data_IF_185922161658
#
_entry.id   IF_185922161658
#
_cell.length_a   1.000
_cell.length_b   1.000
_cell.length_c   1.000
_cell.angle_alpha   90.00
_cell.angle_beta   90.00
_cell.angle_gamma   90.00
#
_symmetry.space_group_name_H-M   'P 1'
#
loop_
_entity.id
_entity.type
_entity.pdbx_description
1 polymer ?
#
# COMPACT_ATOMS: atom_id res chain seq x y z
N UNK A 1 -22.31 3.12 -44.07
CA UNK A 1 -21.26 2.90 -43.01
C UNK A 1 -21.13 1.50 -41.86
N UNK A 2 -20.31 0.71 -42.32
CA UNK A 2 -20.20 -0.15 -41.37
C UNK A 2 -19.96 0.08 -39.74
N UNK A 3 -20.54 -0.53 -38.64
CA UNK A 3 -20.70 0.10 -37.85
C UNK A 3 -18.91 -0.86 -37.20
N UNK A 4 -18.09 0.30 -37.14
CA UNK A 4 -16.91 0.98 -35.99
C UNK A 4 -16.68 0.03 -34.75
N UNK A 5 -18.16 0.00 -34.09
CA UNK A 5 -18.33 -0.10 -32.90
C UNK A 5 -18.24 -2.14 -32.63
N UNK A 6 -18.41 -2.81 -33.96
CA UNK A 6 -18.71 -4.25 -33.42
C UNK A 6 -16.46 -4.66 -33.68
N UNK A 7 -16.24 -3.68 -34.10
CA UNK A 7 -14.47 -3.84 -34.04
C UNK A 7 -13.64 -3.62 -32.81
N UNK A 8 -14.65 -2.46 -32.09
CA UNK A 8 -14.32 -2.61 -30.74
C UNK A 8 -14.35 -3.58 -29.03
N UNK A 9 -15.73 -3.85 -29.34
CA UNK A 9 -16.37 -4.00 -28.67
C UNK A 9 -15.33 -5.95 -28.68
N UNK A 10 -15.08 -6.80 -29.59
CA UNK A 10 -14.27 -7.57 -29.62
C UNK A 10 -13.02 -7.52 -29.90
N UNK A 11 -12.08 -6.16 -29.70
CA UNK A 11 -11.01 -5.96 -29.18
C UNK A 11 -10.73 -5.90 -27.58
N UNK A 12 -12.11 -5.81 -27.00
CA UNK A 12 -12.10 -5.67 -25.55
C UNK A 12 -11.96 -7.01 -24.91
N UNK A 13 -12.91 -7.38 -25.76
CA UNK A 13 -13.17 -9.23 -24.97
C UNK A 13 -12.13 -10.10 -25.73
N UNK A 14 -11.37 -9.91 -26.55
CA UNK A 14 -9.56 -10.53 -26.77
C UNK A 14 -9.38 -9.83 -25.65
N UNK A 15 -9.09 -9.14 -25.49
CA UNK A 15 -7.90 -8.57 -24.56
C UNK A 15 -8.36 -8.95 -22.55
N UNK A 16 -9.70 -8.83 -22.89
CA UNK A 16 -10.35 -9.51 -21.11
C UNK A 16 -9.89 -10.74 -21.02
N UNK A 17 -10.40 -11.68 -22.57
CA UNK A 17 -9.70 -13.03 -22.52
C UNK A 17 -8.51 -12.93 -21.95
N UNK A 18 -7.15 -12.50 -22.72
CA UNK A 18 -5.92 -12.23 -22.82
C UNK A 18 -5.47 -12.49 -21.05
N UNK A 19 -6.47 -11.32 -20.79
CA UNK A 19 -6.07 -10.91 -18.80
C UNK A 19 -6.09 -12.18 -17.79
N UNK A 20 -7.57 -12.91 -18.66
CA UNK A 20 -7.90 -14.28 -17.50
C UNK A 20 -7.23 -15.29 -17.63
N UNK A 21 -6.61 -15.60 -18.71
CA UNK A 21 -5.84 -16.06 -18.91
C UNK A 21 -4.06 -16.21 -18.20
N UNK A 22 -4.04 -14.65 -18.79
CA UNK A 22 -2.27 -14.55 -17.89
C UNK A 22 -2.81 -15.00 -16.29
N UNK A 23 -3.91 -14.14 -15.54
CA UNK A 23 -4.18 -14.28 -14.37
C UNK A 23 -4.00 -15.55 -13.59
N UNK A 24 -4.75 -16.64 -14.70
CA UNK A 24 -4.83 -18.39 -14.25
C UNK A 24 -3.83 -18.50 -14.21
N UNK A 25 -2.69 -18.74 -15.19
CA UNK A 25 -1.16 -19.57 -15.56
C UNK A 25 -0.37 -18.22 -14.40
N UNK A 26 -0.19 -17.56 -14.60
CA UNK A 26 0.70 -16.39 -13.80
C UNK A 26 1.36 -16.96 -12.27
N UNK A 27 0.61 -17.46 -11.42
CA UNK A 27 0.69 -18.54 -10.69
C UNK A 27 1.42 -19.84 -10.64
N UNK A 28 1.57 -20.25 -11.74
CA UNK A 28 1.95 -21.53 -12.48
C UNK A 28 3.37 -21.48 -12.55
N UNK A 29 4.07 -20.53 -12.70
CA UNK A 29 5.34 -20.20 -12.75
C UNK A 29 5.97 -19.51 -11.91
N UNK A 30 7.85 -19.44 -11.38
CA UNK A 30 8.04 -18.61 -10.75
C UNK A 30 8.08 -17.13 -10.94
N UNK A 31 7.51 -16.57 -9.98
CA UNK A 31 7.65 -15.09 -9.72
C UNK A 31 9.17 -14.46 -10.71
N UNK A 32 9.30 -13.99 -11.32
CA UNK A 32 10.70 -12.95 -11.87
C UNK A 32 10.78 -11.76 -10.82
N UNK A 33 11.99 -11.83 -10.82
CA UNK A 33 12.53 -10.42 -9.96
C UNK A 33 12.17 -9.22 -9.73
N UNK A 34 11.94 -9.05 -11.66
CA UNK A 34 11.16 -7.54 -11.73
C UNK A 34 9.28 -7.57 -11.87
N UNK A 35 9.05 -9.13 -12.16
CA UNK A 35 7.17 -8.96 -11.86
C UNK A 35 7.15 -8.41 -10.01
N UNK A 36 8.18 -9.26 -9.30
CA UNK A 36 8.12 -9.01 -7.69
C UNK A 36 7.82 -7.50 -7.20
N UNK A 37 9.06 -7.17 -7.75
CA UNK A 37 9.38 -5.52 -7.88
C UNK A 37 7.91 -5.00 -8.88
N UNK A 38 7.15 -5.02 -9.41
CA UNK A 38 5.92 -4.68 -9.91
C UNK A 38 4.59 -4.62 -9.30
N UNK A 39 4.99 -5.87 -8.48
CA UNK A 39 3.77 -6.00 -7.44
C UNK A 39 4.50 -5.72 -6.17
N UNK A 40 5.67 -5.13 -5.09
CA UNK A 40 5.60 -4.36 -4.44
C UNK A 40 5.36 -2.67 -4.60
N UNK A 41 5.57 -2.67 -5.65
CA UNK A 41 5.52 -0.97 -6.39
C UNK A 41 3.78 -0.52 -6.10
N UNK A 42 2.98 -1.70 -5.96
CA UNK A 42 1.76 -1.31 -6.61
C UNK A 42 0.88 -1.52 -4.68
N UNK A 43 1.81 -2.70 -4.53
CA UNK A 43 1.24 -2.96 -2.58
C UNK A 43 2.95 -2.87 -1.94
N UNK A 44 2.93 -1.28 -1.32
CA UNK A 44 3.86 -1.34 -0.77
C UNK A 44 3.76 -1.61 1.32
N UNK A 45 4.69 -2.04 1.23
CA UNK A 45 4.76 -3.14 2.54
C UNK A 45 5.90 -2.26 3.69
N UNK A 46 5.30 -2.81 5.28
CA UNK A 46 6.70 -2.59 5.95
C UNK A 46 6.63 -3.16 7.07
N UNK A 47 7.48 -4.55 7.59
CA UNK A 47 8.04 -4.51 8.92
C UNK A 47 9.10 -4.08 10.14
N UNK A 48 8.48 -3.64 10.74
CA UNK A 48 9.44 -3.25 11.97
C UNK A 48 9.08 -4.23 12.84
N UNK A 49 10.29 -4.16 13.91
CA UNK A 49 10.41 -4.96 14.95
C UNK A 49 10.92 -4.02 16.32
N UNK A 50 10.37 -4.42 17.54
CA UNK A 50 11.48 -4.04 18.83
C UNK A 50 12.99 -4.80 18.84
N UNK A 51 13.46 -4.31 18.50
CA UNK A 51 15.34 -4.27 18.44
C UNK A 51 15.17 -4.85 20.05
N UNK A 52 15.09 -4.45 20.90
CA UNK A 52 15.13 -5.42 22.30
C UNK A 52 14.23 -6.66 22.55
N UNK A 53 13.25 -6.43 21.81
CA UNK A 53 12.34 -7.66 21.58
C UNK A 53 11.70 -8.26 20.44
N UNK A 54 12.19 -8.72 19.95
CA UNK A 54 12.18 -9.04 18.33
C UNK A 54 10.70 -10.00 18.20
N UNK A 55 10.10 -10.64 18.92
CA UNK A 55 9.20 -11.63 19.34
C UNK A 55 8.02 -11.56 19.36
N UNK A 56 6.57 -11.86 18.43
CA UNK A 56 5.08 -11.70 18.93
C UNK A 56 5.21 -12.96 19.33
N UNK A 57 4.32 -12.43 20.71
CA UNK A 57 3.59 -13.25 21.67
C UNK A 57 2.67 -13.95 20.64
N UNK A 58 3.14 -15.72 21.60
CA UNK A 58 1.99 -16.37 20.51
C UNK A 58 0.62 -16.06 21.17
N UNK A 59 -0.37 -16.50 20.02
CA UNK A 59 -1.87 -16.34 20.01
C UNK A 59 -2.17 -14.79 20.15
N UNK A 60 -1.15 -14.10 20.31
CA UNK A 60 -1.55 -12.79 20.11
C UNK A 60 -1.95 -11.51 18.93
N UNK A 61 -3.16 -11.63 18.81
CA UNK A 61 -4.18 -10.69 17.65
C UNK A 61 -3.65 -9.46 17.93
N UNK A 62 -3.29 -8.85 16.66
CA UNK A 62 -2.64 -7.50 16.15
C UNK A 62 -3.78 -6.13 16.51
N UNK A 63 -3.65 -4.92 17.62
CA UNK A 63 -3.98 -3.56 17.27
C UNK A 63 -4.09 -3.43 15.50
N UNK A 64 -5.39 -3.49 15.65
CA UNK A 64 -5.76 -3.34 13.64
C UNK A 64 -6.13 -1.40 13.79
N UNK A 65 -4.98 -0.88 13.22
CA UNK A 65 -5.52 0.94 12.93
C UNK A 65 -5.50 1.08 11.06
N UNK A 66 -6.55 1.40 10.61
CA UNK A 66 -6.76 2.15 9.61
C UNK A 66 -6.63 3.69 9.66
N UNK A 67 -5.23 4.13 8.27
CA UNK A 67 -5.25 5.44 8.39
C UNK A 67 -6.44 5.93 7.35
N UNK A 68 -6.54 7.12 7.11
CA UNK A 68 -6.75 8.22 6.34
C UNK A 68 -6.89 7.58 4.98
N UNK A 69 -5.60 7.12 4.20
CA UNK A 69 -5.30 6.36 3.07
C UNK A 69 -5.38 5.43 2.83
N UNK A 70 -6.45 4.84 3.32
CA UNK A 70 -6.78 3.24 3.84
C UNK A 70 -5.98 1.93 3.62
N UNK A 71 -4.72 3.00 4.39
CA UNK A 71 -3.52 1.97 4.82
C UNK A 71 -4.21 1.43 6.12
N UNK A 72 -3.76 0.33 6.43
CA UNK A 72 -3.96 -0.97 7.54
C UNK A 72 -2.44 -1.25 8.02
N UNK A 73 -2.20 -0.50 9.33
CA UNK A 73 -1.45 -0.60 10.49
C UNK A 73 -1.45 -1.50 11.40
N UNK A 74 -0.84 -2.87 11.93
CA UNK A 74 -1.09 -4.04 12.51
C UNK A 74 -0.15 -3.86 13.57
N UNK A 75 -0.40 -3.68 14.73
CA UNK A 75 0.45 -3.41 15.72
C UNK A 75 0.45 -4.82 16.54
N UNK A 76 1.75 -5.63 17.09
CA UNK A 76 1.48 -6.75 18.10
C UNK A 76 2.11 -6.35 18.87
N UNK A 77 2.94 -5.02 19.32
CA UNK A 77 3.46 -4.45 20.45
C UNK A 77 4.93 -4.95 20.47
N UNK A 78 5.62 -5.64 19.93
CA UNK A 78 7.09 -5.69 19.33
C UNK A 78 7.37 -5.97 18.20
N UNK A 79 6.34 -5.91 17.20
CA UNK A 79 6.08 -6.10 15.66
C UNK A 79 4.85 -4.75 15.15
N UNK A 80 5.98 -3.96 14.45
CA UNK A 80 4.55 -3.61 13.72
C UNK A 80 4.29 -3.37 12.32
N UNK A 81 3.35 -4.03 11.04
CA UNK A 81 3.27 -4.25 10.09
C UNK A 81 2.52 -3.10 9.30
N UNK A 82 3.02 -2.77 8.38
CA UNK A 82 1.84 -2.04 7.32
C UNK A 82 1.60 -2.45 5.60
N UNK A 83 0.46 -1.87 5.28
CA UNK A 83 1.37 -2.05 3.98
C UNK A 83 -0.26 -1.42 3.10
N UNK A 84 -0.06 -1.52 2.02
CA UNK A 84 -1.48 -0.87 1.34
C UNK A 84 -2.67 -2.21 1.10
N UNK A 85 -3.56 -1.83 1.63
CA UNK A 85 -5.07 -2.72 1.66
C UNK A 85 -5.20 -3.12 0.14
N UNK A 86 -4.87 -2.21 -0.93
CA UNK A 86 -5.42 -2.68 -2.27
C UNK A 86 -5.43 -3.85 -2.72
N UNK A 87 -4.38 -5.04 -2.19
CA UNK A 87 -4.53 -6.02 -2.75
C UNK A 87 -5.26 -7.16 -2.06
N UNK A 88 -5.96 -6.90 -0.74
CA UNK A 88 -6.61 -7.84 -0.04
C UNK A 88 -7.90 -6.83 -0.24
N UNK A 89 -7.96 -5.82 -0.38
CA UNK A 89 -9.47 -4.80 -0.21
C UNK A 89 -10.02 -4.83 -1.88
N UNK A 90 -8.67 -5.18 -2.89
CA UNK A 90 -9.50 -5.51 -4.39
C UNK A 90 -9.87 -7.06 -4.39
N UNK A 91 -9.37 -7.77 -3.55
CA UNK A 91 -10.31 -9.39 -3.63
C UNK A 91 -10.94 -9.03 -3.06
N UNK A 92 -11.44 -8.95 -1.83
CA UNK A 92 -12.09 -8.52 -0.66
C UNK A 92 -13.32 -7.89 -1.75
N UNK A 93 -12.67 -6.95 -2.46
CA UNK A 93 -14.02 -5.92 -2.95
C UNK A 93 -14.76 -6.51 -4.33
N UNK A 94 -13.91 -7.26 -4.73
CA UNK A 94 -14.43 -8.36 -5.94
C UNK A 94 -15.48 -9.27 -4.98
N UNK A 95 -14.99 -9.77 -4.04
CA UNK A 95 -15.81 -10.55 -3.38
C UNK A 95 -16.93 -10.03 -3.02
N UNK A 96 -17.31 -8.86 -2.14
CA UNK A 96 -18.45 -7.91 -2.00
C UNK A 96 -19.16 -7.58 -2.72
N UNK A 97 -18.51 -6.93 -4.21
CA UNK A 97 -19.18 -6.80 -5.76
C UNK A 97 -19.73 -7.69 -6.17
N UNK A 98 -19.10 -8.82 -5.68
CA UNK A 98 -19.82 -10.29 -6.73
C UNK A 98 -21.45 -10.85 -5.67
N UNK A 99 -21.20 -10.06 -4.14
CA UNK A 99 -21.95 -10.38 -3.14
C UNK A 99 -23.42 -9.35 -3.88
N UNK A 100 -22.78 -8.24 -3.86
CA UNK A 100 -23.89 -6.99 -4.05
C UNK A 100 -24.72 -7.22 -5.66
N UNK A 101 -23.63 -7.42 -6.12
CA UNK A 101 -24.35 -8.07 -7.80
C UNK A 101 -25.24 -9.56 -7.90
N UNK A 102 -24.86 -10.29 -6.61
CA UNK A 102 -26.22 -11.18 -6.42
C UNK A 102 -27.22 -10.97 -6.25
N UNK A 103 -27.04 -10.00 -4.70
CA UNK A 103 -27.99 -9.45 -3.72
C UNK A 103 -29.23 -8.43 -5.06
N UNK A 104 -28.49 -7.87 -5.67
CA UNK A 104 -29.18 -7.04 -6.51
C UNK A 104 -29.74 -7.54 -7.55
N UNK A 105 -29.24 -8.72 -8.19
CA UNK A 105 -29.85 -9.41 -9.01
C UNK A 105 -31.42 -9.95 -8.66
N UNK A 106 -31.15 -10.70 -7.37
CA UNK A 106 -32.09 -11.63 -6.56
C UNK A 106 -33.41 -10.65 -6.64
N UNK A 107 -32.78 -9.04 -5.94
CA UNK A 107 -34.16 -8.31 -5.15
C UNK A 107 -34.91 -8.26 -6.56
N UNK A 108 -34.01 -7.47 -7.86
CA UNK A 108 -34.79 -7.17 -9.28
C UNK A 108 -35.66 -8.65 -9.73
N UNK A 109 -35.17 -9.92 -9.70
CA UNK A 109 -36.14 -10.95 -9.69
C UNK A 109 -37.35 -11.24 -9.00
N UNK A 110 -37.12 -10.52 -7.77
CA UNK A 110 -38.64 -10.52 -6.54
C UNK A 110 -38.99 -8.89 -7.03
N UNK A 111 -38.99 -8.46 -7.68
CA UNK A 111 -39.32 -7.03 -8.02
C UNK A 111 -39.10 -6.12 -6.99
N UNK A 112 -38.26 -6.13 -5.74
CA UNK A 112 -37.76 -5.32 -5.02
C UNK A 112 -36.67 -4.14 -5.70
N UNK A 113 -36.66 -2.87 -4.91
CA UNK A 113 -35.72 -1.72 -5.24
C UNK A 113 -34.24 -2.44 -4.89
N UNK A 114 -33.41 -2.31 -5.29
CA UNK A 114 -31.88 -2.22 -5.34
C UNK A 114 -31.41 -1.91 -4.07
N UNK A 115 -30.90 -2.77 -3.31
CA UNK A 115 -30.27 -2.72 -1.65
C UNK A 115 -29.30 -1.78 -1.12
N UNK A 116 -28.54 -1.44 -1.96
CA UNK A 116 -27.23 -0.60 -1.44
C UNK A 116 -27.13 0.27 -2.92
N UNK A 117 -26.72 1.20 -2.49
CA UNK A 117 -26.20 2.48 -3.16
C UNK A 117 -24.72 2.65 -3.65
N UNK A 118 -24.51 3.31 -4.83
CA UNK A 118 -23.11 2.96 -5.48
C UNK A 118 -22.55 4.30 -5.20
N UNK A 119 -22.53 4.47 -3.69
CA UNK A 119 -21.98 6.33 -3.12
C UNK A 119 -20.46 6.34 -3.38
N UNK A 120 -19.90 7.01 -4.38
CA UNK A 120 -18.61 7.85 -4.58
C UNK A 120 -17.62 8.05 -3.18
N UNK A 121 -16.27 7.40 -3.36
CA UNK A 121 -15.54 7.49 -2.35
C UNK A 121 -14.61 9.57 -2.41
N UNK A 122 -15.42 9.96 -1.20
CA UNK A 122 -14.63 11.46 -0.81
C UNK A 122 -13.31 10.71 -0.27
N UNK A 123 -12.29 10.97 -0.58
CA UNK A 123 -11.03 10.82 -0.21
C UNK A 123 -10.11 11.52 -1.39
N UNK A 124 -9.59 12.70 -1.73
CA UNK A 124 -8.28 13.05 -2.63
C UNK A 124 -7.35 12.26 -1.55
N UNK A 125 -6.75 10.99 -1.87
CA UNK A 125 -5.46 10.41 -1.83
C UNK A 125 -4.34 10.89 -2.15
N UNK A 126 -3.38 11.71 -1.25
CA UNK A 126 -2.69 11.66 -2.03
C UNK A 126 -1.62 10.55 -2.67
N UNK A 127 -0.47 11.15 -3.49
CA UNK A 127 0.63 9.92 -4.65
C UNK A 127 0.97 9.39 -3.26
N UNK A 128 0.73 7.92 -4.17
CA UNK A 128 1.21 6.57 -3.58
C UNK A 128 2.77 6.84 -2.88
N UNK A 129 3.08 7.47 -3.13
CA UNK A 129 4.80 7.93 -2.43
C UNK A 129 4.55 8.86 -1.54
N UNK A 130 3.16 9.89 -1.02
CA UNK A 130 3.26 10.53 -0.02
C UNK A 130 2.26 9.48 1.38
N UNK A 131 1.05 8.10 0.05
CA UNK A 131 0.94 7.66 1.22
C UNK A 131 1.78 6.60 2.02
N UNK A 132 2.76 5.75 1.19
CA UNK A 132 3.15 5.12 2.19
C UNK A 132 3.95 5.55 2.82
N UNK A 133 4.75 7.11 2.58
CA UNK A 133 5.39 7.86 3.61
C UNK A 133 4.75 8.64 4.87
N UNK A 134 3.68 8.97 4.63
CA UNK A 134 2.18 8.87 5.94
C UNK A 134 2.41 7.57 6.86
N UNK A 135 2.61 6.45 6.11
CA UNK A 135 2.27 5.26 6.63
C UNK A 135 3.69 4.82 7.57
N UNK A 136 4.56 4.85 6.64
CA UNK A 136 5.89 4.43 7.79
C UNK A 136 6.33 5.75 9.15
N UNK A 137 6.04 6.65 8.75
CA UNK A 137 6.10 8.07 9.94
C UNK A 137 4.97 7.20 10.80
N UNK A 138 3.81 7.01 10.89
CA UNK A 138 2.56 6.72 11.23
C UNK A 138 3.17 5.12 12.44
N UNK A 139 3.80 4.18 11.84
CA UNK A 139 4.75 3.10 12.03
C UNK A 139 5.69 3.42 13.39
N UNK A 140 6.86 4.49 13.03
CA UNK A 140 7.77 4.81 13.83
C UNK A 140 6.84 5.64 14.77
N UNK A 141 5.93 6.41 14.49
CA UNK A 141 5.51 6.80 15.58
C UNK A 141 5.01 6.08 16.93
N UNK A 142 4.28 4.70 16.11
CA UNK A 142 3.29 3.81 16.96
C UNK A 142 4.75 2.74 18.06
N UNK A 143 5.73 2.80 17.07
CA UNK A 143 6.70 2.10 17.94
C UNK A 143 7.15 3.16 19.43
N UNK A 144 7.31 4.34 19.17
CA UNK A 144 7.89 5.45 20.29
C UNK A 144 6.58 5.58 21.17
N UNK A 145 5.16 5.33 20.92
CA UNK A 145 4.29 4.96 21.53
C UNK A 145 4.12 4.09 22.53
N UNK A 146 4.79 2.81 22.06
CA UNK A 146 5.11 1.38 22.50
C UNK A 146 6.22 1.24 23.05
N UNK A 147 7.16 2.64 23.46
CA UNK A 147 8.23 2.85 24.45
C UNK A 147 9.14 2.05 23.74
N UNK A 148 9.44 1.72 22.31
CA UNK A 148 10.82 1.31 21.89
C UNK A 148 11.90 2.21 22.01
N UNK A 149 13.40 1.61 22.21
CA UNK A 149 14.49 2.30 22.65
C UNK A 149 15.13 2.39 20.79
N UNK A 150 14.65 0.95 20.31
CA UNK A 150 15.77 0.79 19.19
C UNK A 150 14.36 0.21 17.89
N UNK A 151 14.18 0.34 17.19
CA UNK A 151 13.67 -0.59 16.01
C UNK A 151 14.71 -1.08 14.75
N UNK A 152 14.16 -2.00 14.65
CA UNK A 152 14.61 -3.02 12.85
C UNK A 152 13.77 -3.06 12.04
N UNK A 153 13.92 -2.64 10.79
CA UNK A 153 13.54 -2.99 9.78
C UNK A 153 13.52 -4.20 9.23
N UNK A 154 12.51 -5.32 9.40
CA UNK A 154 12.62 -6.81 8.89
C UNK A 154 12.62 -6.87 7.72
N UNK A 155 11.93 -6.41 6.82
CA UNK A 155 10.97 -6.14 5.60
C UNK A 155 10.89 -5.20 5.08
N UNK A 156 10.46 -5.34 3.81
CA UNK A 156 9.65 -3.95 3.18
C UNK A 156 9.81 -3.82 1.61
N UNK A 157 8.83 -2.42 0.92
CA UNK A 157 9.27 -2.34 0.28
C UNK A 157 10.53 -1.29 0.08
N UNK A 158 11.42 -0.53 -0.41
CA UNK A 158 12.67 -0.26 -0.48
C UNK A 158 12.45 1.16 0.08
N UNK A 159 11.41 2.29 -1.14
CA UNK A 159 10.83 3.17 -0.56
C UNK A 159 10.30 3.53 0.53
N UNK A 160 10.04 2.74 0.92
CA UNK A 160 8.97 2.55 2.58
C UNK A 160 9.97 2.20 3.82
N UNK A 161 10.50 1.91 3.39
CA UNK A 161 12.03 1.12 4.41
C UNK A 161 12.62 2.72 4.83
N UNK A 162 12.96 3.09 3.86
CA UNK A 162 13.88 4.72 3.71
C UNK A 162 13.55 5.51 4.28
N UNK A 163 11.88 5.44 3.99
CA UNK A 163 10.82 6.53 4.91
C UNK A 163 11.26 6.37 6.03
N UNK A 164 10.76 5.26 6.46
CA UNK A 164 11.15 4.76 8.32
C UNK A 164 12.36 4.58 8.73
N UNK A 165 13.27 4.69 8.00
CA UNK A 165 14.84 5.38 8.71
C UNK A 165 14.65 6.61 8.83
N UNK A 166 14.45 7.28 8.05
CA UNK A 166 14.25 9.20 7.95
C UNK A 166 13.12 9.35 8.88
N UNK A 167 12.11 8.73 9.15
CA UNK A 167 11.00 9.13 10.34
C UNK A 167 11.65 8.59 11.88
N UNK A 168 12.52 7.30 11.79
CA UNK A 168 13.43 7.50 12.61
C UNK A 168 14.29 8.54 12.98
N UNK A 169 15.15 9.18 12.32
CA UNK A 169 15.70 10.44 12.49
C UNK A 169 15.34 11.51 13.14
N UNK A 170 14.21 12.30 12.50
CA UNK A 170 12.89 12.61 12.73
C UNK A 170 12.78 12.62 13.89
N UNK A 171 12.29 11.77 14.22
CA UNK A 171 11.54 11.74 15.36
C UNK A 171 12.59 11.33 16.41
N UNK A 172 13.20 11.03 16.91
CA UNK A 172 14.43 10.80 17.32
C UNK A 172 14.46 9.26 18.02
N UNK A 173 13.71 8.65 16.92
CA UNK A 173 14.22 6.27 17.28
C UNK A 173 15.02 6.16 16.17
N UNK A 174 16.27 5.75 17.14
CA UNK A 174 17.14 4.81 16.54
C UNK A 174 16.06 4.11 15.44
N UNK A 175 16.96 3.97 14.30
CA UNK A 175 16.62 2.80 13.55
C UNK A 175 17.13 1.55 12.70
N UNK A 176 17.72 0.36 12.96
CA UNK A 176 18.42 -0.49 12.03
C UNK A 176 18.01 -1.33 11.11
N UNK A 177 18.71 -2.22 10.01
CA UNK A 177 17.88 -2.53 9.25
C UNK A 177 17.55 -2.54 8.07
N UNK A 178 18.05 -0.85 8.08
CA UNK A 178 18.48 -0.27 6.25
C UNK A 178 19.87 -0.38 6.30
N UNK A 179 19.96 -0.39 4.78
CA UNK A 179 21.28 0.12 4.47
C UNK A 179 21.03 1.32 3.26
N UNK A 180 21.88 2.23 3.86
CA UNK A 180 21.83 3.54 3.86
C UNK A 180 22.71 4.25 2.53
N UNK A 181 22.57 4.50 1.25
CA UNK A 181 23.39 4.82 0.63
C UNK A 181 22.98 6.54 0.09
N UNK A 182 24.32 6.69 -0.89
CA UNK A 182 24.12 8.26 -0.88
C UNK A 182 22.41 9.11 -1.30
N UNK A 183 21.98 8.71 -2.32
CA UNK A 183 20.36 8.61 -2.82
C UNK A 183 19.65 9.05 -1.26
N UNK A 184 19.77 8.01 -0.61
CA UNK A 184 19.06 8.14 0.49
C UNK A 184 18.93 8.96 1.45
N UNK A 185 20.48 9.95 1.64
CA UNK A 185 20.68 11.11 2.40
C UNK A 185 20.49 12.28 1.54
N UNK A 186 20.22 12.37 0.40
CA UNK A 186 19.57 13.54 -0.18
C UNK A 186 18.42 13.52 -0.22
N UNK A 187 17.33 12.32 -0.51
CA UNK A 187 16.38 12.42 0.15
C UNK A 187 15.74 12.75 1.17
N UNK A 188 16.39 12.37 2.24
CA UNK A 188 16.58 12.77 3.67
C UNK A 188 16.58 14.19 3.60
N UNK A 189 17.59 15.16 3.08
CA UNK A 189 17.90 16.26 3.08
C UNK A 189 16.54 16.95 2.05
N UNK A 190 15.84 16.50 1.11
CA UNK A 190 14.72 17.09 0.81
C UNK A 190 13.52 16.75 1.48
N UNK A 191 13.33 15.68 2.13
CA UNK A 191 12.26 15.39 3.11
C UNK A 191 12.02 16.69 4.31
N UNK A 192 13.44 16.95 4.55
CA UNK A 192 13.85 18.04 6.08
C UNK A 192 13.25 19.05 5.89
N UNK A 193 13.26 19.34 4.27
CA UNK A 193 13.41 20.56 4.00
C UNK A 193 11.29 20.83 3.13
N UNK A 194 11.57 20.21 2.95
CA UNK A 194 9.67 20.15 2.71
C UNK A 194 9.19 20.13 3.91
N UNK A 195 9.11 19.87 4.81
CA UNK A 195 8.55 19.48 6.43
C UNK A 195 8.87 20.69 7.37
N UNK A 196 9.73 21.44 7.23
CA UNK A 196 10.24 22.97 7.64
C UNK A 196 9.70 24.16 6.81
N UNK A 197 8.94 23.55 5.47
CA UNK A 197 8.03 24.66 4.80
C UNK A 197 9.65 25.70 4.00
N UNK A 198 10.56 25.07 3.34
CA UNK A 198 11.84 25.67 3.01
C UNK A 198 11.52 25.13 1.51
N UNK A 199 11.04 24.03 1.25
CA UNK A 199 11.42 23.85 -0.48
C UNK A 199 9.42 23.75 -0.37
N UNK A 200 9.28 24.36 -1.08
CA UNK A 200 7.83 24.47 -2.23
C UNK A 200 8.36 25.15 -3.43
N UNK A 201 8.04 24.76 -4.82
CA UNK A 201 8.72 23.43 -5.25
C UNK A 201 10.15 23.72 -5.83
N UNK A 202 10.91 22.43 -5.16
CA UNK A 202 11.80 23.09 -6.70
C UNK A 202 11.73 22.76 -7.68
N UNK A 203 12.39 23.31 -9.09
CA UNK A 203 12.64 23.51 -10.28
C UNK A 203 12.92 21.89 -10.41
N UNK A 204 12.04 21.00 -10.85
CA UNK A 204 12.56 19.72 -11.18
C UNK A 204 13.78 19.82 -12.49
N UNK A 205 15.08 19.46 -12.11
CA UNK A 205 16.34 19.25 -12.64
C UNK A 205 15.67 18.68 -14.09
N UNK A 206 15.62 19.47 -15.43
CA UNK A 206 15.91 18.23 -16.68
C UNK A 206 16.00 18.10 -17.20
N UNK A 207 16.75 16.60 -16.57
CA UNK A 207 17.22 15.45 -16.90
C UNK A 207 17.62 15.47 -18.33
N UNK A 208 18.75 16.12 -19.11
CA UNK A 208 18.91 16.24 -20.87
C UNK A 208 19.53 14.87 -21.08
#
# INVERSE_FOLDING_TARGET
MADDNDDLDKQRDDMDQAVQEAMETIFDRPITPQEFYFLLSRYPYLQICNADDPFIPEGKEPEVKEMRNGWMIHNYGSVIRGGAYELLALMRQQEIKGKIKQANAKALAEGREKAFGEDEEEGGHGTIVQQYTDAAFAMIQLAIQNGWKLADILSGFYPMQRMAWIAGLELGLPVKGFVVTDEDRVIQNWVAKIRSGKLYPPKRPILR
#
